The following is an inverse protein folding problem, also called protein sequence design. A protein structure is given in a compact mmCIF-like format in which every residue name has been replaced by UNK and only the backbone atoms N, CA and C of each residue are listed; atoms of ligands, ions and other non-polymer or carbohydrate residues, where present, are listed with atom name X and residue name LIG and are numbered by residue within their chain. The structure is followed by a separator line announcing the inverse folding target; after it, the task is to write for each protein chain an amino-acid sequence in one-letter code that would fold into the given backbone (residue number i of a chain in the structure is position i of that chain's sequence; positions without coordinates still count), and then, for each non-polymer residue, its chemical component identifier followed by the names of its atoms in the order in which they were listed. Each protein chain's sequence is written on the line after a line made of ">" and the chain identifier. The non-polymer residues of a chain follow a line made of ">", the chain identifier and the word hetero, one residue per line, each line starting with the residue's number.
data_IF_055169483767
#
_entry.id   IF_055169483767
#
_cell.length_a   1.000
_cell.length_b   1.000
_cell.length_c   1.000
_cell.angle_alpha   90.00
_cell.angle_beta   90.00
_cell.angle_gamma   90.00
#
_symmetry.space_group_name_H-M   'P 1'
#
loop_
_entity.id
_entity.type
_entity.pdbx_description
1 polymer ?
#
# COMPACT_ATOMS: atom_id res chain seq x y z
N UNK A 1 17.58 -1.19 -28.61
CA UNK A 1 16.93 -1.00 -27.47
C UNK A 1 17.81 -0.05 -26.54
N UNK A 2 19.05 -0.30 -25.67
CA UNK A 2 19.82 -0.11 -25.14
C UNK A 2 19.89 2.20 -25.05
N UNK A 3 20.12 2.26 -26.91
CA UNK A 3 20.23 3.80 -26.95
C UNK A 3 19.03 4.45 -26.69
N UNK A 4 17.58 4.06 -26.59
CA UNK A 4 16.14 4.36 -26.29
C UNK A 4 15.94 4.20 -24.65
N UNK A 5 16.70 3.08 -23.93
CA UNK A 5 16.49 3.29 -22.76
C UNK A 5 17.30 4.36 -22.01
N UNK A 6 18.49 4.35 -22.47
CA UNK A 6 19.52 5.14 -21.82
C UNK A 6 18.84 6.96 -21.84
N UNK A 7 18.07 7.38 -22.61
CA UNK A 7 17.11 8.63 -22.48
C UNK A 7 16.25 8.64 -21.55
N UNK A 8 15.77 7.59 -20.31
CA UNK A 8 15.22 7.11 -19.51
C UNK A 8 15.66 7.39 -17.99
N UNK A 9 16.94 7.31 -17.99
CA UNK A 9 18.31 7.13 -16.71
C UNK A 9 17.62 8.28 -15.71
N UNK A 10 17.34 9.30 -15.88
CA UNK A 10 16.93 10.40 -15.05
C UNK A 10 15.66 9.45 -14.14
N UNK A 11 14.82 8.69 -14.11
CA UNK A 11 14.17 8.42 -13.82
C UNK A 11 13.95 7.71 -12.25
N UNK A 12 15.19 7.38 -12.07
CA UNK A 12 15.61 6.98 -11.08
C UNK A 12 15.86 4.95 -10.73
N UNK A 13 14.81 4.73 -11.97
CA UNK A 13 14.91 2.77 -12.65
C UNK A 13 16.22 2.80 -13.17
N UNK A 14 16.83 2.09 -12.50
CA UNK A 14 18.00 0.94 -12.96
C UNK A 14 18.12 0.73 -14.55
N UNK A 15 19.17 0.98 -15.05
CA UNK A 15 19.49 1.50 -16.73
C UNK A 15 18.64 -0.35 -17.03
N UNK A 16 19.72 -1.01 -16.80
CA UNK A 16 19.41 -2.97 -16.88
C UNK A 16 18.02 -2.93 -17.07
N UNK A 17 17.39 -2.44 -16.22
CA UNK A 17 15.47 -2.97 -16.04
C UNK A 17 15.15 -1.87 -17.15
N UNK A 18 15.18 -0.75 -17.39
CA UNK A 18 14.90 -0.18 -18.42
C UNK A 18 15.09 -0.99 -19.87
N UNK A 19 16.24 -1.35 -20.03
CA UNK A 19 16.73 -1.80 -21.04
C UNK A 19 15.95 -3.32 -20.86
N UNK A 20 15.90 -4.14 -20.26
CA UNK A 20 14.64 -5.22 -19.96
C UNK A 20 13.61 -4.97 -20.57
N UNK A 21 12.65 -4.19 -19.74
CA UNK A 21 11.46 -3.19 -20.37
C UNK A 21 11.69 -2.93 -21.74
N UNK A 22 12.33 -2.57 -22.20
CA UNK A 22 12.54 -2.22 -23.40
C UNK A 22 12.85 -2.98 -24.83
N UNK A 23 12.70 -3.91 -23.90
CA UNK A 23 13.54 -5.96 -24.82
C UNK A 23 11.96 -6.09 -25.19
N UNK A 24 11.02 -6.10 -24.12
CA UNK A 24 9.75 -6.50 -24.08
C UNK A 24 9.09 -5.56 -25.30
N UNK A 25 9.58 -3.98 -25.45
CA UNK A 25 8.69 -3.66 -26.15
C UNK A 25 8.93 -3.58 -27.70
N UNK A 26 10.57 -4.38 -28.02
CA UNK A 26 11.26 -5.13 -29.22
C UNK A 26 10.42 -5.84 -29.45
N UNK A 27 10.18 -7.12 -28.82
CA UNK A 27 9.44 -8.40 -29.19
C UNK A 27 8.51 -7.86 -29.34
N UNK A 28 6.94 -6.94 -29.33
CA UNK A 28 6.08 -6.40 -29.57
C UNK A 28 5.95 -6.31 -30.60
N UNK A 29 7.15 -5.18 -31.05
CA UNK A 29 7.43 -4.54 -32.53
C UNK A 29 7.26 -5.62 -33.42
N UNK A 30 8.15 -6.54 -33.10
CA UNK A 30 8.58 -7.55 -34.10
C UNK A 30 7.51 -8.18 -34.65
N UNK A 31 6.30 -8.53 -33.38
CA UNK A 31 5.46 -9.15 -33.57
C UNK A 31 4.21 -8.81 -34.51
N UNK A 32 4.20 -7.53 -34.28
CA UNK A 32 2.81 -6.75 -34.74
C UNK A 32 3.52 -5.88 -36.17
N UNK A 33 4.53 -6.04 -36.48
CA UNK A 33 5.09 -5.39 -37.73
C UNK A 33 4.12 -5.79 -38.93
N UNK A 34 4.14 -4.78 -39.64
CA UNK A 34 3.34 -4.75 -41.07
C UNK A 34 4.15 -4.00 -42.56
N UNK A 35 5.20 -5.00 -42.87
CA UNK A 35 5.91 -4.51 -44.05
C UNK A 35 5.43 -3.44 -45.03
N UNK A 36 3.71 -3.85 -45.25
CA UNK A 36 2.72 -2.92 -46.11
C UNK A 36 2.51 -1.41 -45.93
N UNK A 37 2.68 -1.22 -44.78
CA UNK A 37 2.63 0.35 -44.06
C UNK A 37 3.85 0.80 -44.64
N UNK A 38 4.48 0.90 -45.05
CA UNK A 38 6.13 1.35 -45.72
C UNK A 38 6.34 2.30 -44.96
N UNK A 39 6.83 1.72 -43.55
CA UNK A 39 7.84 2.43 -43.00
C UNK A 39 9.02 1.33 -42.11
N UNK A 40 10.00 1.91 -42.10
CA UNK A 40 11.17 0.86 -41.95
C UNK A 40 10.83 0.21 -40.41
N UNK A 41 11.32 -0.69 -39.91
CA UNK A 41 11.57 -1.47 -38.84
C UNK A 41 11.74 -0.92 -37.98
N UNK A 42 13.05 -0.43 -37.60
CA UNK A 42 13.82 0.39 -36.91
C UNK A 42 12.96 2.00 -36.45
N UNK A 43 12.09 2.46 -36.79
CA UNK A 43 11.01 3.78 -36.83
C UNK A 43 9.76 2.85 -36.00
N UNK A 44 9.42 2.08 -36.69
CA UNK A 44 8.39 1.53 -35.59
C UNK A 44 8.37 1.01 -34.45
N UNK A 45 9.76 -0.26 -34.20
CA UNK A 45 10.29 -0.08 -33.18
C UNK A 45 10.41 0.26 -31.69
N UNK A 46 11.16 1.76 -32.52
CA UNK A 46 11.49 2.67 -31.24
C UNK A 46 10.18 3.25 -30.94
N UNK A 47 9.28 3.37 -31.45
CA UNK A 47 8.12 3.99 -30.48
C UNK A 47 7.46 2.86 -29.50
N UNK A 48 7.78 1.67 -30.23
CA UNK A 48 7.10 0.43 -29.06
C UNK A 48 7.94 0.53 -28.09
N UNK A 49 9.41 0.26 -28.18
CA UNK A 49 10.29 0.33 -27.06
C UNK A 49 10.03 1.61 -26.30
N UNK A 50 9.96 2.65 -26.75
CA UNK A 50 9.47 3.92 -25.90
C UNK A 50 7.87 4.05 -25.27
N UNK A 51 7.37 3.27 -25.80
CA UNK A 51 5.74 3.43 -24.96
C UNK A 51 5.95 2.06 -24.34
N UNK A 52 6.71 0.70 -24.27
CA UNK A 52 7.30 0.38 -22.79
C UNK A 52 7.71 0.34 -21.75
N UNK A 53 8.70 1.27 -21.89
CA UNK A 53 9.32 2.09 -20.77
C UNK A 53 8.31 3.18 -20.11
N UNK A 54 7.29 4.07 -20.93
CA UNK A 54 6.20 4.68 -20.41
C UNK A 54 5.48 4.25 -19.96
N UNK A 55 5.02 2.44 -20.47
CA UNK A 55 4.01 2.42 -19.73
C UNK A 55 4.35 1.46 -18.40
N UNK A 56 5.41 1.05 -17.86
CA UNK A 56 6.57 0.37 -16.66
C UNK A 56 6.68 1.89 -16.06
N UNK A 57 6.91 2.98 -16.35
CA UNK A 57 7.30 4.12 -15.47
C UNK A 57 5.81 4.77 -15.04
N UNK A 58 4.56 4.82 -15.31
CA UNK A 58 3.20 5.30 -15.25
C UNK A 58 2.94 4.22 -14.31
N UNK A 59 2.84 3.06 -14.49
CA UNK A 59 2.67 1.79 -13.29
C UNK A 59 3.42 2.22 -11.92
N UNK A 60 4.58 2.09 -11.82
CA UNK A 60 5.73 2.17 -10.88
C UNK A 60 5.66 3.46 -10.39
N UNK A 61 4.85 5.00 -10.50
CA UNK A 61 4.88 6.07 -10.39
C UNK A 61 3.58 6.10 -8.30
N UNK A 62 3.11 5.55 -8.95
CA UNK A 62 1.85 4.80 -8.01
C UNK A 62 2.76 4.16 -6.43
N UNK A 63 3.78 3.65 -6.66
CA UNK A 63 5.05 2.98 -5.44
C UNK A 63 5.30 3.69 -5.21
N UNK A 64 5.94 5.00 -5.58
CA UNK A 64 6.96 6.12 -5.31
C UNK A 64 6.84 6.65 -3.97
N UNK A 65 5.29 6.49 -3.41
CA UNK A 65 4.59 7.12 -2.56
C UNK A 65 5.12 6.01 -1.14
N UNK A 66 5.14 4.64 -1.46
CA UNK A 66 6.06 4.08 -0.45
C UNK A 66 6.78 4.02 0.24
N UNK A 67 7.22 3.77 1.12
CA UNK A 67 8.56 4.42 1.94
C UNK A 67 8.62 2.81 3.20
N UNK A 68 9.82 2.25 2.34
CA UNK A 68 10.33 0.87 3.59
C UNK A 68 9.80 1.19 5.49
N UNK A 69 9.08 0.62 5.89
CA UNK A 69 9.38 1.16 7.32
C UNK A 69 11.27 0.67 7.88
N UNK A 70 11.82 -0.19 7.10
CA UNK A 70 13.40 -0.20 7.69
C UNK A 70 14.36 1.08 7.05
N UNK A 71 13.60 1.92 6.69
CA UNK A 71 14.24 3.25 6.12
C UNK A 71 14.84 4.42 7.20
N UNK A 72 15.79 4.18 7.64
CA UNK A 72 16.39 5.23 8.49
C UNK A 72 15.93 6.71 8.76
N UNK A 73 15.29 7.05 9.33
CA UNK A 73 14.31 8.60 9.54
C UNK A 73 15.57 9.30 10.29
N UNK A 74 16.42 8.95 11.18
CA UNK A 74 17.93 9.61 11.54
C UNK A 74 18.64 8.64 12.25
N UNK A 75 19.98 9.48 12.36
CA UNK A 75 20.97 8.31 12.88
C UNK A 75 21.45 9.19 14.20
N UNK A 76 21.70 8.95 15.75
CA UNK A 76 22.24 9.56 16.20
C UNK A 76 24.09 9.55 16.41
N UNK A 77 24.39 10.42 17.24
CA UNK A 77 25.88 10.54 17.33
C UNK A 77 26.47 9.27 17.83
N UNK A 78 26.30 8.52 17.87
CA UNK A 78 26.59 6.82 18.65
C UNK A 78 26.36 5.80 17.25
N UNK A 79 25.81 6.40 16.09
CA UNK A 79 25.23 5.61 14.76
C UNK A 79 24.37 4.69 15.01
N UNK A 80 23.24 4.95 16.04
CA UNK A 80 22.28 3.78 15.24
C UNK A 80 21.36 4.32 14.83
N UNK A 81 20.82 3.56 14.32
CA UNK A 81 19.60 4.29 13.44
C UNK A 81 18.22 4.02 13.80
N UNK A 82 17.10 5.18 13.99
CA UNK A 82 15.70 5.57 13.74
C UNK A 82 15.28 5.11 12.90
N UNK A 83 14.15 3.88 13.01
CA UNK A 83 13.33 3.40 11.36
C UNK A 83 12.48 4.13 11.87
N UNK A 84 11.51 4.28 10.51
CA UNK A 84 10.62 4.80 11.03
C UNK A 84 9.40 3.42 11.50
N UNK A 85 9.43 2.21 11.54
CA UNK A 85 8.66 1.12 12.26
C UNK A 85 9.03 1.44 13.97
N UNK A 86 10.15 2.10 14.20
CA UNK A 86 10.18 2.66 15.68
C UNK A 86 9.25 3.14 16.41
N UNK A 87 8.84 4.79 15.55
CA UNK A 87 8.15 5.33 15.79
C UNK A 87 6.16 5.31 15.42
N UNK A 88 5.80 3.99 14.89
CA UNK A 88 4.75 3.57 14.58
C UNK A 88 4.00 2.92 16.02
N UNK A 89 3.61 3.39 16.57
CA UNK A 89 3.15 2.66 18.25
C UNK A 89 1.85 2.03 17.76
N UNK A 90 0.75 1.59 18.92
CA UNK A 90 -0.51 0.92 18.44
C UNK A 90 -1.21 2.37 19.03
N UNK A 91 -2.49 2.81 18.68
CA UNK A 91 -3.32 3.73 18.91
C UNK A 91 -3.51 3.77 21.01
N UNK A 92 -2.76 5.08 21.11
CA UNK A 92 -3.16 4.85 22.68
C UNK A 92 -3.91 4.36 23.21
N UNK A 93 -5.31 4.57 22.97
CA UNK A 93 -6.34 3.95 24.02
C UNK A 93 -7.07 3.15 23.95
N UNK A 94 -5.97 1.86 22.57
CA UNK A 94 -6.91 0.29 22.72
C UNK A 94 -6.29 -0.38 24.87
N UNK A 95 -5.84 0.09 25.46
CA UNK A 95 -5.93 -0.35 26.18
C UNK A 95 -7.09 0.25 27.41
N UNK A 96 -6.99 1.68 27.26
CA UNK A 96 -7.64 2.24 27.77
C UNK A 96 -9.30 1.90 27.46
N UNK A 97 -9.67 1.75 26.41
CA UNK A 97 -10.74 1.68 26.15
C UNK A 97 -11.63 -0.15 26.73
N UNK A 98 -10.54 -0.45 26.43
CA UNK A 98 -11.08 -2.19 26.89
C UNK A 98 -11.12 -1.89 28.40
N UNK A 99 -10.25 -1.28 29.27
CA UNK A 99 -10.16 -1.28 30.74
C UNK A 99 -12.06 -0.72 31.15
N UNK A 100 -12.34 1.20 30.77
CA UNK A 100 -13.43 1.58 30.34
C UNK A 100 -14.75 0.68 29.97
N UNK A 101 -14.45 0.06 29.09
CA UNK A 101 -15.72 -1.19 28.96
C UNK A 101 -16.02 -2.03 29.45
N UNK A 102 -14.77 -2.81 30.71
CA UNK A 102 -14.85 -3.47 31.70
C UNK A 102 -15.41 -2.67 32.85
N UNK A 103 -14.92 -1.44 33.01
CA UNK A 103 -15.66 -0.55 34.49
C UNK A 103 -17.45 -0.42 34.01
N UNK A 104 -17.84 0.15 32.49
CA UNK A 104 -18.89 0.72 32.33
C UNK A 104 -19.81 -1.03 32.70
N UNK A 105 -19.41 -2.32 32.06
CA UNK A 105 -20.23 -3.41 32.22
C UNK A 105 -20.63 -3.30 33.68
N UNK A 106 -19.51 -3.55 34.90
CA UNK A 106 -19.60 -4.01 36.29
C UNK A 106 -20.91 -2.35 36.82
N UNK A 107 -20.48 -1.38 35.97
CA UNK A 107 -21.83 0.12 36.50
C UNK A 107 -23.02 -0.41 36.21
N UNK A 108 -23.34 -0.74 34.71
CA UNK A 108 -24.41 -1.58 34.57
C UNK A 108 -25.08 -2.30 35.13
N UNK A 109 -24.28 -3.42 35.24
CA UNK A 109 -24.71 -4.53 36.13
C UNK A 109 -25.00 -4.12 37.38
N UNK A 110 -24.27 -3.28 38.09
CA UNK A 110 -25.00 -2.65 39.57
C UNK A 110 -26.51 -1.86 39.28
N UNK A 111 -26.46 -1.01 38.37
CA UNK A 111 -27.49 -0.21 38.12
C UNK A 111 -28.72 -1.24 37.95
N UNK A 112 -28.42 -2.14 36.78
CA UNK A 112 -29.45 -3.40 37.18
C UNK A 112 -30.19 -4.28 37.75
N UNK A 113 -29.26 -4.38 38.87
CA UNK A 113 -29.73 -5.10 40.47
C UNK A 113 -31.02 -4.00 41.40
N UNK A 114 -31.02 -2.72 40.85
CA UNK A 114 -32.10 -1.90 41.17
C UNK A 114 -33.56 -2.37 40.98
N UNK A 115 -33.44 -2.88 39.52
CA UNK A 115 -34.71 -2.46 38.52
C UNK A 115 -35.77 -4.05 39.31
N UNK A 116 -36.59 -4.37 38.57
CA UNK A 116 -37.66 -5.10 39.21
C UNK A 116 -37.25 -6.50 37.85
N UNK A 117 -37.69 -7.86 38.15
CA UNK A 117 -37.45 -8.69 37.01
C UNK A 117 -37.41 -8.28 35.82
N UNK A 118 -39.20 -7.85 35.50
CA UNK A 118 -39.83 -7.64 34.27
C UNK A 118 -38.84 -6.64 33.22
N UNK A 119 -38.20 -5.13 34.53
CA UNK A 119 -37.47 -4.31 33.58
C UNK A 119 -36.19 -4.97 33.26
N UNK A 120 -35.71 -5.58 34.07
CA UNK A 120 -34.32 -6.35 33.74
C UNK A 120 -34.62 -7.42 32.48
N UNK A 121 -35.36 -8.20 32.46
CA UNK A 121 -35.55 -8.96 31.22
C UNK A 121 -35.96 -7.73 29.72
N UNK A 122 -36.69 -6.73 30.01
CA UNK A 122 -36.79 -6.11 28.88
C UNK A 122 -35.23 -5.35 28.31
N UNK A 123 -34.74 -5.27 29.71
CA UNK A 123 -33.48 -4.09 29.02
C UNK A 123 -32.53 -5.22 28.68
N UNK A 124 -32.22 -6.45 29.02
CA UNK A 124 -31.44 -7.57 28.58
C UNK A 124 -32.09 -7.93 26.84
N UNK A 125 -33.22 -8.54 26.92
CA UNK A 125 -33.80 -7.93 25.39
C UNK A 125 -33.47 -7.42 24.44
N UNK A 126 -33.75 -6.12 25.05
CA UNK A 126 -33.71 -4.85 24.35
C UNK A 126 -31.87 -4.34 23.68
N UNK A 127 -30.76 -5.02 24.23
CA UNK A 127 -29.89 -4.26 23.81
C UNK A 127 -28.47 -5.42 24.06
N UNK A 128 -29.59 -6.98 24.37
CA UNK A 128 -28.70 -7.74 23.74
C UNK A 128 -27.65 -8.33 25.08
N UNK A 129 -27.94 -8.01 26.29
CA UNK A 129 -26.63 -7.39 27.20
C UNK A 129 -25.98 -8.93 27.66
N UNK A 130 -26.95 -9.88 27.61
CA UNK A 130 -26.14 -11.54 27.55
C UNK A 130 -25.56 -12.42 26.21
N UNK A 131 -25.11 -11.27 25.30
CA UNK A 131 -24.66 -11.95 23.99
C UNK A 131 -25.47 -12.96 23.01
N UNK A 132 -26.74 -13.17 23.86
CA UNK A 132 -27.58 -13.85 22.85
C UNK A 132 -28.20 -12.84 21.98
N UNK A 133 -27.78 -12.83 20.44
CA UNK A 133 -28.94 -12.50 19.26
C UNK A 133 -29.84 -12.83 19.79
#
# INVERSE_FOLDING_TARGET
>A
VVYIARKFENTGVCVEDLISVGTIGLIKAVNTFNPEKKIKLATYASRCIENEILMYLRRNSKVKAEISFYEPLNIDWDGNELLLSDILGTENDTVYNLIEDEVDRELLFLALKHLNDREKEIVKLRFGLNGTR
#
